data_IF_653267838188
#
_entry.id   IF_653267838188
#
_cell.length_a   1.000
_cell.length_b   1.000
_cell.length_c   1.000
_cell.angle_alpha   90.00
_cell.angle_beta   90.00
_cell.angle_gamma   90.00
#
_symmetry.space_group_name_H-M   'P 1'
#
loop_
_entity.id
_entity.type
_entity.pdbx_description
1 polymer ?
#
# COMPACT_ATOMS: atom_id res chain seq x y z
N UNK A 1 8.58 4.99 2.14
CA UNK A 1 7.67 4.32 1.04
C UNK A 1 7.20 3.00 1.75
N UNK A 2 8.48 2.20 1.67
CA UNK A 2 8.45 0.58 2.04
C UNK A 2 8.07 0.63 3.28
N UNK A 3 7.80 0.96 3.93
CA UNK A 3 7.39 1.28 5.43
C UNK A 3 6.06 1.12 5.94
N UNK A 4 5.32 1.77 4.81
CA UNK A 4 4.04 1.97 4.77
C UNK A 4 3.67 0.99 4.00
N UNK A 5 4.07 0.21 2.93
CA UNK A 5 3.48 -0.83 2.29
C UNK A 5 3.89 -1.82 2.89
N UNK A 6 4.26 -1.86 3.68
CA UNK A 6 4.82 -3.04 4.32
C UNK A 6 3.22 -3.03 5.97
N UNK A 7 2.82 -1.61 6.58
CA UNK A 7 1.85 -1.27 7.58
C UNK A 7 0.50 -2.36 6.81
N UNK A 8 0.96 -2.03 5.32
CA UNK A 8 -0.51 -2.60 4.70
C UNK A 8 -1.14 -3.69 4.94
N UNK A 9 -0.05 -4.24 4.51
CA UNK A 9 0.15 -5.79 4.28
C UNK A 9 0.21 -6.36 5.73
N UNK A 10 0.81 -5.97 6.54
CA UNK A 10 0.87 -6.30 8.01
C UNK A 10 -0.55 -6.55 8.50
N UNK A 11 -1.83 -5.50 7.89
CA UNK A 11 -3.40 -5.76 8.52
C UNK A 11 -4.29 -6.63 7.44
N UNK A 12 -3.55 -7.31 6.48
CA UNK A 12 -4.52 -8.02 6.22
C UNK A 12 -4.86 -9.58 6.94
N UNK A 13 -3.57 -10.26 7.71
CA UNK A 13 -3.98 -10.81 8.64
C UNK A 13 -5.13 -10.62 9.81
N UNK A 14 -5.23 -9.53 10.41
CA UNK A 14 -6.42 -8.77 10.79
C UNK A 14 -7.56 -8.37 10.31
N UNK A 15 -7.51 -8.64 9.16
CA UNK A 15 -9.03 -8.80 8.14
C UNK A 15 -8.91 -10.28 8.43
N UNK A 16 -8.30 -10.76 8.07
CA UNK A 16 -8.63 -12.17 7.73
C UNK A 16 -9.47 -12.99 9.55
N UNK A 17 -8.45 -12.40 10.19
CA UNK A 17 -8.85 -12.67 11.95
C UNK A 17 -10.64 -12.41 11.87
N UNK A 18 -10.73 -10.99 11.32
CA UNK A 18 -12.51 -10.35 11.45
C UNK A 18 -13.35 -11.60 10.51
N UNK A 19 -12.99 -12.27 9.33
CA UNK A 19 -13.65 -12.69 8.53
C UNK A 19 -14.10 -14.45 9.58
N UNK A 20 -12.78 -14.61 9.64
CA UNK A 20 -12.68 -15.39 10.83
C UNK A 20 -14.20 -15.89 11.97
N UNK A 21 -13.99 -14.83 12.39
CA UNK A 21 -14.72 -14.19 13.71
C UNK A 21 -16.11 -14.11 13.37
N UNK A 22 -16.41 -13.31 12.28
CA UNK A 22 -17.96 -13.04 11.44
C UNK A 22 -18.31 -14.96 11.15
N UNK A 23 -17.37 -15.47 10.46
CA UNK A 23 -18.06 -17.07 9.95
C UNK A 23 -18.32 -17.72 11.09
N UNK A 24 -17.48 -17.90 12.34
CA UNK A 24 -17.59 -18.47 13.73
C UNK A 24 -18.70 -18.11 14.41
N UNK A 25 -18.54 -16.90 14.82
CA UNK A 25 -19.65 -16.03 15.75
C UNK A 25 -20.98 -15.65 15.23
N UNK A 26 -21.26 -15.02 14.20
CA UNK A 26 -22.52 -14.72 13.51
C UNK A 26 -23.23 -15.78 12.64
N UNK A 27 -22.72 -16.62 12.81
CA UNK A 27 -23.30 -17.76 11.87
C UNK A 27 -24.21 -18.43 12.85
N UNK A 28 -25.31 -18.59 12.72
CA UNK A 28 -26.54 -19.34 13.01
C UNK A 28 -26.73 -20.98 12.71
N UNK A 29 -25.64 -21.27 13.07
CA UNK A 29 -26.18 -23.20 12.81
C UNK A 29 -26.83 -23.78 13.56
N UNK A 30 -28.05 -23.89 12.96
CA UNK A 30 -29.47 -24.70 13.79
C UNK A 30 -30.18 -24.51 14.29
N UNK A 31 -30.75 -23.46 13.68
CA UNK A 31 -32.12 -22.44 14.84
C UNK A 31 -32.83 -22.79 13.09
N UNK A 32 -33.06 -23.04 12.72
CA UNK A 32 -34.02 -23.71 11.15
C UNK A 32 -35.33 -24.13 11.76
N UNK A 33 -35.16 -24.97 12.72
CA UNK A 33 -37.05 -25.45 12.83
C UNK A 33 -37.51 -24.88 14.32
N UNK A 34 -37.02 -23.44 14.65
CA UNK A 34 -37.87 -22.49 15.50
C UNK A 34 -38.75 -21.60 14.85
N UNK A 35 -39.54 -21.79 14.63
CA UNK A 35 -40.47 -20.51 13.82
C UNK A 35 -40.70 -19.02 14.43
N UNK A 36 -40.41 -19.24 15.90
CA UNK A 36 -40.21 -17.80 16.48
C UNK A 36 -39.33 -16.85 16.29
N UNK A 37 -37.82 -17.42 15.80
CA UNK A 37 -36.89 -16.21 15.26
C UNK A 37 -36.51 -16.41 13.89
N UNK A 38 -37.66 -16.72 12.95
CA UNK A 38 -37.17 -16.10 11.29
C UNK A 38 -36.67 -15.10 11.09
N UNK A 39 -37.21 -14.49 11.61
CA UNK A 39 -37.32 -12.53 11.28
C UNK A 39 -36.23 -12.01 11.94
N UNK A 40 -35.56 -12.46 13.30
CA UNK A 40 -34.28 -12.25 13.70
C UNK A 40 -32.84 -12.92 13.05
N UNK A 41 -33.64 -13.95 12.73
CA UNK A 41 -31.98 -14.94 11.76
C UNK A 41 -31.86 -14.18 10.23
N UNK A 42 -33.06 -14.05 9.74
CA UNK A 42 -33.07 -13.13 8.48
C UNK A 42 -31.96 -11.93 8.78
N UNK A 43 -32.31 -10.77 9.70
CA UNK A 43 -31.79 -9.75 10.15
C UNK A 43 -30.22 -10.36 10.08
N UNK A 44 -30.00 -10.92 11.49
CA UNK A 44 -28.49 -11.32 11.04
C UNK A 44 -27.67 -11.78 10.05
N UNK A 45 -28.90 -12.46 8.90
CA UNK A 45 -27.77 -13.36 7.98
C UNK A 45 -27.74 -11.70 7.02
N UNK A 46 -28.34 -11.47 7.33
CA UNK A 46 -28.43 -9.42 6.05
C UNK A 46 -27.28 -8.73 6.81
N UNK A 47 -26.80 -8.94 8.33
CA UNK A 47 -25.59 -8.08 9.08
C UNK A 47 -24.48 -8.48 8.08
N UNK A 48 -24.37 -10.10 8.60
CA UNK A 48 -23.67 -10.99 8.08
C UNK A 48 -23.21 -11.21 6.89
N UNK A 49 -23.82 -11.23 5.61
CA UNK A 49 -23.42 -10.70 4.34
C UNK A 49 -22.56 -9.59 4.00
N UNK A 50 -23.24 -8.24 4.96
CA UNK A 50 -22.96 -7.17 4.30
C UNK A 50 -21.42 -6.58 5.67
N UNK A 51 -20.96 -7.14 6.49
CA UNK A 51 -19.61 -7.66 7.31
C UNK A 51 -18.84 -8.21 6.27
N UNK A 52 -19.07 -9.30 5.49
CA UNK A 52 -18.27 -10.72 5.13
C UNK A 52 -18.14 -9.44 3.48
N UNK A 53 -19.22 -9.40 2.77
CA UNK A 53 -18.79 -7.88 1.79
C UNK A 53 -17.93 -6.75 1.98
N UNK A 54 -18.26 -6.27 3.06
CA UNK A 54 -17.19 -5.29 3.84
C UNK A 54 -15.70 -5.44 3.65
N UNK A 55 -15.77 -6.54 4.41
CA UNK A 55 -14.40 -7.00 4.53
C UNK A 55 -13.57 -7.17 3.41
N UNK A 56 -13.96 -8.25 2.59
CA UNK A 56 -13.51 -8.38 1.18
C UNK A 56 -13.09 -7.30 0.12
N UNK A 57 -13.95 -6.31 0.61
CA UNK A 57 -13.49 -5.14 0.02
C UNK A 57 -12.38 -3.97 0.62
N UNK A 58 -12.52 -4.14 2.03
CA UNK A 58 -11.12 -3.44 2.68
C UNK A 58 -10.42 -3.94 2.18
N UNK A 59 -9.93 -5.35 2.33
CA UNK A 59 -8.98 -6.30 1.76
C UNK A 59 -8.27 -6.20 0.73
N UNK A 60 -9.10 -6.10 -0.33
CA UNK A 60 -8.64 -5.53 -2.26
C UNK A 60 -8.41 -4.50 -2.00
N UNK A 61 -8.92 -3.22 -0.99
CA UNK A 61 -8.48 -1.64 -0.88
C UNK A 61 -6.76 -1.70 -0.41
N UNK A 62 -6.90 -2.31 0.78
CA UNK A 62 -5.70 -2.61 1.22
C UNK A 62 -4.30 -2.97 0.56
N UNK A 63 -4.76 -4.12 -0.23
CA UNK A 63 -3.78 -4.71 -1.15
C UNK A 63 -3.86 -3.84 -2.36
N UNK A 64 -4.50 -3.22 -3.14
CA UNK A 64 -4.15 -2.19 -3.74
C UNK A 64 -3.18 -1.10 -3.84
N UNK A 65 -3.36 -0.40 -2.58
CA UNK A 65 -3.00 0.38 -1.93
C UNK A 65 -1.53 0.44 -1.34
N UNK A 66 -1.40 -0.46 -1.26
CA UNK A 66 -0.16 -1.67 -0.83
C UNK A 66 0.47 -1.62 -2.19
N UNK A 67 0.11 -2.12 -3.25
CA UNK A 67 0.68 -2.97 -4.76
C UNK A 67 0.95 -1.02 -5.20
N UNK A 68 0.00 0.52 -4.86
CA UNK A 68 0.62 1.52 -5.57
C UNK A 68 2.09 1.88 -4.79
N UNK A 69 1.65 1.88 -3.24
CA UNK A 69 2.87 2.38 -2.47
C UNK A 69 4.08 1.73 -3.41
N UNK A 70 4.25 0.93 -3.28
CA UNK A 70 5.38 0.10 -3.56
C UNK A 70 5.80 0.80 -5.28
N UNK A 71 4.50 0.52 -6.38
CA UNK A 71 4.90 1.66 -7.87
C UNK A 71 5.18 2.34 -7.83
N UNK A 72 4.99 3.05 -6.77
CA UNK A 72 5.43 5.01 -6.24
C UNK A 72 6.86 4.99 -5.80
N UNK A 73 6.94 4.20 -4.73
CA UNK A 73 8.22 4.06 -4.07
C UNK A 73 9.68 3.64 -5.33
N UNK A 74 9.41 2.71 -5.96
CA UNK A 74 10.38 2.25 -7.36
C UNK A 74 10.10 3.29 -8.35
N UNK A 75 9.06 4.01 -8.62
CA UNK A 75 9.11 4.93 -9.94
C UNK A 75 10.12 6.13 -8.88
N UNK A 76 9.90 6.60 -7.48
CA UNK A 76 10.76 7.51 -7.06
C UNK A 76 12.35 7.75 -6.91
N UNK A 77 12.29 6.10 -6.80
CA UNK A 77 13.92 5.56 -6.84
C UNK A 77 15.02 5.63 -8.39
N UNK A 78 13.84 5.50 -9.20
CA UNK A 78 14.63 5.49 -10.42
C UNK A 78 14.82 6.60 -11.29
N UNK A 79 13.80 7.76 -10.47
CA UNK A 79 14.02 9.39 -10.69
C UNK A 79 15.36 9.89 -9.99
N UNK A 80 15.28 8.92 -9.07
CA UNK A 80 16.35 9.96 -8.08
C UNK A 80 18.04 9.14 -8.79
N UNK A 81 17.71 8.25 -9.18
CA UNK A 81 19.14 7.66 -9.85
C UNK A 81 19.21 8.11 -11.53
N UNK A 82 18.24 8.45 -12.10
CA UNK A 82 18.66 9.17 -13.40
C UNK A 82 18.99 10.58 -13.03
N UNK A 83 18.38 11.55 -12.18
CA UNK A 83 18.96 12.71 -11.73
C UNK A 83 20.27 12.39 -10.97
N UNK A 84 21.08 11.60 -10.61
CA UNK A 84 22.16 11.50 -9.92
C UNK A 84 23.12 11.21 -11.24
N UNK A 85 22.57 10.35 -11.88
CA UNK A 85 23.38 10.13 -13.32
C UNK A 85 23.50 11.56 -14.55
N UNK A 86 22.74 12.21 -14.12
CA UNK A 86 22.60 13.68 -14.83
C UNK A 86 23.51 14.63 -14.13
N UNK A 87 23.32 14.52 -12.99
CA UNK A 87 24.52 15.16 -11.80
C UNK A 87 25.77 14.98 -12.37
N UNK A 88 26.47 13.59 -12.17
CA UNK A 88 27.90 13.04 -12.49
C UNK A 88 27.85 13.46 -14.30
N UNK A 89 27.58 13.37 -15.54
CA UNK A 89 27.72 13.79 -15.72
C UNK A 89 27.74 14.75 -16.52
N UNK A 90 27.21 16.23 -15.93
CA UNK A 90 27.27 17.41 -15.98
C UNK A 90 28.64 17.68 -15.23
N UNK A 91 28.93 17.27 -14.10
CA UNK A 91 30.31 17.16 -12.98
C UNK A 91 31.89 17.15 -14.13
N UNK A 92 31.33 15.98 -14.45
CA UNK A 92 32.02 15.57 -15.69
C UNK A 92 32.57 16.15 -16.86
N UNK A 93 31.26 17.14 -17.62
CA UNK A 93 31.84 17.62 -18.54
C UNK A 93 31.78 19.09 -18.62
N UNK A 94 31.75 19.97 -16.67
CA UNK A 94 32.38 21.24 -16.60
C UNK A 94 34.05 21.26 -16.93
N UNK A 95 34.36 21.46 -17.73
CA UNK A 95 36.20 20.87 -18.08
C UNK A 95 36.77 22.15 -16.76
N UNK A 96 37.81 21.81 -16.14
CA UNK A 96 38.12 22.96 -15.36
C UNK A 96 39.39 23.79 -16.13
N UNK A 97 38.95 24.12 -17.36
CA UNK A 97 39.74 25.29 -17.96
C UNK A 97 39.17 26.92 -17.69
N UNK A 98 38.48 26.98 -16.59
CA UNK A 98 38.14 28.73 -16.56
C UNK A 98 38.74 28.62 -14.90
N UNK A 99 40.12 28.39 -14.55
CA UNK A 99 41.17 29.31 -13.62
C UNK A 99 42.44 28.86 -14.45
N UNK A 100 42.94 30.02 -15.12
CA UNK A 100 44.67 29.65 -15.83
C UNK A 100 44.65 30.76 -16.91
N UNK A 101 44.26 31.67 -16.91
CA UNK A 101 44.38 32.68 -17.42
C UNK A 101 44.66 34.31 -17.81
N UNK A 102 45.40 34.15 -16.10
CA UNK A 102 45.78 34.98 -15.43
C UNK A 102 47.32 35.63 -15.63
N UNK A 103 48.31 36.22 -16.56
CA UNK A 103 48.73 37.66 -16.31
C UNK A 103 50.25 37.30 -16.25
N UNK A 104 50.83 37.13 -17.58
CA UNK A 104 52.56 37.05 -17.59
C UNK A 104 52.66 38.69 -17.72
N UNK A 105 53.26 39.14 -16.52
CA UNK A 105 53.70 40.15 -16.24
C UNK A 105 55.08 40.74 -17.16
N UNK A 106 55.47 41.63 -18.00
CA UNK A 106 56.51 41.60 -18.17
C UNK A 106 57.57 42.90 -17.31
N UNK A 107 58.60 42.20 -17.23
CA UNK A 107 60.04 42.48 -17.24
C UNK A 107 61.14 42.20 -17.42
#
# INVERSE_FOLDING_TARGET
>A
MDDAAVKLDQSIPSIGAAESYVASHVKLNGLGDSGLFVTAIGVLDGIRSALESELAHLRTVVEASAQEVRATAVSYRATDDATAATMDRLYHYVPTTMYGNGRQEPR
#
